data_IF_170878114141
#
_entry.id   IF_170878114141
#
_cell.length_a   1.000
_cell.length_b   1.000
_cell.length_c   1.000
_cell.angle_alpha   90.00
_cell.angle_beta   90.00
_cell.angle_gamma   90.00
#
_symmetry.space_group_name_H-M   'P 1'
#
loop_
_entity.id
_entity.type
_entity.pdbx_description
1 polymer ?
#
# COMPACT_ATOMS: atom_id res chain seq x y z
N UNK A 1 -29.80 22.85 -17.08
CA UNK A 1 -30.56 21.52 -17.10
C UNK A 1 -29.07 20.65 -17.02
N UNK A 2 -27.52 21.15 -17.44
CA UNK A 2 -26.62 20.30 -17.74
C UNK A 2 -26.22 20.21 -16.42
N UNK A 3 -26.30 21.18 -15.41
CA UNK A 3 -25.51 20.42 -13.70
C UNK A 3 -26.26 19.28 -13.01
N UNK A 4 -27.31 18.56 -13.45
CA UNK A 4 -28.26 17.72 -13.21
C UNK A 4 -28.32 16.80 -13.43
N UNK A 5 -27.38 16.75 -15.04
CA UNK A 5 -27.12 15.52 -15.52
C UNK A 5 -25.34 15.25 -14.76
N UNK A 6 -24.84 16.17 -14.44
CA UNK A 6 -23.46 15.48 -14.18
C UNK A 6 -23.72 15.29 -12.52
N UNK A 7 -24.37 15.79 -12.05
CA UNK A 7 -24.36 14.92 -10.20
C UNK A 7 -25.10 13.60 -10.67
N UNK A 8 -26.09 13.37 -11.61
CA UNK A 8 -26.78 12.32 -11.36
C UNK A 8 -25.83 11.05 -12.09
N UNK A 9 -24.74 11.29 -13.03
CA UNK A 9 -23.70 10.43 -13.41
C UNK A 9 -22.42 10.17 -12.23
N UNK A 10 -22.47 11.58 -11.00
CA UNK A 10 -20.95 11.31 -10.39
C UNK A 10 -22.19 10.01 -9.31
N UNK A 11 -22.98 10.42 -9.13
CA UNK A 11 -23.95 9.88 -8.05
C UNK A 11 -24.17 8.11 -8.03
N UNK A 12 -24.53 7.93 -9.79
CA UNK A 12 -24.19 5.91 -10.44
C UNK A 12 -22.59 6.10 -10.05
N UNK A 13 -21.64 6.57 -10.76
CA UNK A 13 -20.41 6.17 -10.51
C UNK A 13 -19.94 5.71 -9.03
N UNK A 14 -20.45 6.79 -8.02
CA UNK A 14 -20.04 6.19 -6.97
C UNK A 14 -20.90 5.14 -5.85
N UNK A 15 -22.32 5.03 -6.53
CA UNK A 15 -22.69 4.11 -6.75
C UNK A 15 -22.53 2.41 -7.32
N UNK A 16 -22.07 2.53 -8.49
CA UNK A 16 -21.19 1.63 -8.84
C UNK A 16 -19.95 1.09 -8.31
N UNK A 17 -19.10 2.20 -8.01
CA UNK A 17 -17.91 2.13 -7.05
C UNK A 17 -18.16 1.09 -6.02
N UNK A 18 -19.06 1.91 -5.25
CA UNK A 18 -19.69 0.70 -3.65
C UNK A 18 -19.90 -0.51 -4.11
N UNK A 19 -20.65 -0.32 -4.99
CA UNK A 19 -21.04 -2.06 -5.81
C UNK A 19 -19.62 -2.86 -5.73
N UNK A 20 -18.85 -2.35 -6.48
CA UNK A 20 -17.67 -2.92 -7.14
C UNK A 20 -16.55 -3.19 -5.80
N UNK A 21 -16.89 -2.27 -4.90
CA UNK A 21 -15.85 -2.83 -3.54
C UNK A 21 -16.73 -3.81 -3.05
N UNK A 22 -17.98 -4.04 -2.88
CA UNK A 22 -18.91 -4.93 -1.77
C UNK A 22 -18.59 -6.36 -2.58
N UNK A 23 -18.73 -6.57 -3.47
CA UNK A 23 -18.48 -7.86 -4.69
C UNK A 23 -16.81 -8.20 -5.16
N UNK A 24 -16.00 -6.98 -4.55
CA UNK A 24 -14.36 -7.58 -5.73
C UNK A 24 -14.20 -8.65 -4.46
N UNK A 25 -13.58 -9.80 -5.19
CA UNK A 25 -12.78 -11.22 -4.63
C UNK A 25 -11.19 -9.92 -4.15
N UNK A 26 -10.91 -10.82 -3.08
CA UNK A 26 -9.50 -10.57 -2.10
C UNK A 26 -8.49 -10.65 -3.33
N UNK A 27 -8.17 -11.78 -4.63
CA UNK A 27 -7.12 -11.66 -5.79
C UNK A 27 -7.45 -10.25 -6.53
N UNK A 28 -8.71 -10.34 -6.45
CA UNK A 28 -8.36 -8.90 -7.30
C UNK A 28 -8.16 -7.83 -6.08
N UNK A 29 -8.71 -7.91 -5.21
CA UNK A 29 -8.31 -6.20 -4.64
C UNK A 29 -6.62 -6.17 -4.56
N UNK A 30 -5.83 -7.35 -4.38
CA UNK A 30 -4.32 -7.38 -4.52
C UNK A 30 -4.12 -6.58 -5.80
N UNK A 31 -4.43 -7.30 -7.02
CA UNK A 31 -4.38 -6.51 -8.13
C UNK A 31 -4.44 -5.11 -8.39
N UNK A 32 -5.77 -4.63 -8.36
CA UNK A 32 -6.29 -3.28 -7.97
C UNK A 32 -5.67 -2.47 -7.10
N UNK A 33 -5.21 -2.69 -5.68
CA UNK A 33 -4.49 -1.93 -5.07
C UNK A 33 -2.76 -2.35 -4.92
N UNK A 34 -2.58 -3.52 -5.40
CA UNK A 34 -0.42 -4.14 -5.07
C UNK A 34 0.05 -4.66 -6.33
N UNK A 35 -1.16 -4.02 -7.62
CA UNK A 35 -0.21 -4.43 -8.52
C UNK A 35 1.05 -4.06 -8.73
N UNK A 36 1.91 -2.27 -8.38
CA UNK A 36 3.35 -2.03 -8.39
C UNK A 36 3.53 -3.14 -7.76
N UNK A 37 3.61 -3.32 -6.63
CA UNK A 37 4.15 -4.22 -5.34
C UNK A 37 4.80 -5.85 -5.76
N UNK A 38 3.48 -6.21 -6.46
CA UNK A 38 3.66 -7.33 -7.57
C UNK A 38 4.34 -7.55 -8.60
N UNK A 39 4.37 -6.03 -9.08
CA UNK A 39 5.38 -6.17 -10.38
C UNK A 39 6.66 -5.96 -9.74
N UNK A 40 7.18 -5.89 -8.74
CA UNK A 40 8.30 -5.52 -7.99
C UNK A 40 9.10 -3.95 -8.18
N UNK A 41 7.87 -2.70 -8.52
CA UNK A 41 8.07 -1.74 -9.01
C UNK A 41 8.21 -1.05 -7.74
N UNK A 42 7.51 -1.46 -6.33
CA UNK A 42 6.98 -0.65 -5.24
C UNK A 42 7.67 -1.34 -4.08
N UNK A 43 8.31 -0.96 -3.09
CA UNK A 43 7.99 -1.62 -1.86
C UNK A 43 7.45 -2.21 -1.21
N UNK A 44 6.34 -1.72 -1.14
CA UNK A 44 4.57 -1.74 -0.55
C UNK A 44 3.82 -0.95 -1.06
N UNK A 45 2.00 -1.72 -0.47
CA UNK A 45 1.54 -1.27 -0.63
C UNK A 45 0.42 -0.72 1.04
N UNK A 46 -0.46 -0.40 1.52
CA UNK A 46 -1.86 -0.42 2.22
C UNK A 46 -2.93 0.11 1.62
N UNK A 47 -3.44 -0.33 2.03
CA UNK A 47 -4.80 -0.49 1.69
C UNK A 47 -6.12 -0.83 2.65
N UNK A 48 -7.10 -0.40 2.91
CA UNK A 48 -8.56 -1.28 3.40
C UNK A 48 -9.27 -2.09 2.17
N UNK A 49 -9.43 -3.38 3.13
CA UNK A 49 -10.57 -4.22 2.15
C UNK A 49 -11.36 -4.72 2.83
N UNK A 50 -12.52 -4.73 2.69
CA UNK A 50 -13.61 -5.44 3.03
C UNK A 50 -13.79 -7.06 3.44
N UNK A 51 -13.75 -7.59 4.51
CA UNK A 51 -14.19 -9.07 4.68
C UNK A 51 -15.29 -9.19 5.71
N UNK A 52 -16.22 -10.38 5.02
CA UNK A 52 -17.44 -10.39 6.15
C UNK A 52 -17.30 -10.38 8.23
N UNK A 53 -15.82 -10.94 8.30
CA UNK A 53 -15.59 -11.20 9.33
C UNK A 53 -13.98 -11.28 9.52
N UNK A 54 -13.27 -11.50 10.82
CA UNK A 54 -12.09 -12.04 11.19
C UNK A 54 -11.34 -12.69 10.49
N UNK A 55 -12.18 -13.97 10.59
CA UNK A 55 -11.95 -15.31 10.05
C UNK A 55 -11.41 -15.39 8.49
N UNK A 56 -12.68 -14.84 8.08
CA UNK A 56 -12.19 -14.91 6.74
C UNK A 56 -10.64 -14.10 6.19
N UNK A 57 -10.97 -12.95 6.88
CA UNK A 57 -9.39 -12.30 6.85
C UNK A 57 -8.43 -12.87 6.84
N UNK A 58 -8.15 -13.66 7.76
CA UNK A 58 -7.07 -14.41 8.15
C UNK A 58 -7.04 -16.03 7.36
N UNK A 59 -7.97 -16.50 7.03
CA UNK A 59 -7.84 -17.53 6.00
C UNK A 59 -7.63 -16.87 4.44
N UNK A 60 -7.81 -16.00 4.12
CA UNK A 60 -7.49 -15.43 2.66
C UNK A 60 -6.65 -15.10 2.69
N UNK A 61 -5.65 -14.25 3.93
CA UNK A 61 -4.53 -13.67 3.90
C UNK A 61 -3.54 -15.05 3.63
N UNK A 62 -3.60 -16.05 5.05
CA UNK A 62 -3.08 -17.58 4.73
C UNK A 62 -2.84 -17.88 3.36
N UNK A 63 -4.12 -18.14 2.57
CA UNK A 63 -3.87 -19.05 1.39
C UNK A 63 -3.07 -18.30 0.73
N UNK A 64 -3.30 -16.75 0.46
CA UNK A 64 -2.21 -15.85 -0.62
C UNK A 64 -1.18 -15.87 -0.51
N UNK A 65 -0.55 -15.50 1.18
CA UNK A 65 0.78 -15.85 1.43
C UNK A 65 0.96 -16.94 1.25
N UNK A 66 0.88 -18.30 1.53
CA UNK A 66 1.25 -19.92 0.92
C UNK A 66 1.73 -19.72 -0.44
N UNK A 67 0.67 -18.86 -1.28
CA UNK A 67 1.25 -18.85 -2.51
C UNK A 67 2.47 -17.78 -3.42
N UNK A 68 2.30 -16.44 -2.59
CA UNK A 68 2.91 -15.25 -2.77
C UNK A 68 3.95 -15.14 -2.19
N UNK A 69 4.59 -15.70 -1.10
CA UNK A 69 5.71 -15.39 -0.07
C UNK A 69 7.45 -16.47 -1.14
N UNK A 70 6.42 -17.57 -1.94
CA UNK A 70 7.52 -18.31 -2.56
C UNK A 70 7.94 -16.79 -3.95
N UNK A 71 7.02 -15.97 -4.05
CA UNK A 71 7.64 -15.09 -5.54
C UNK A 71 8.09 -13.59 -4.03
N UNK A 72 8.74 -13.67 -2.74
CA UNK A 72 8.59 -12.59 -1.95
C UNK A 72 8.14 -11.91 -1.69
N UNK A 73 6.88 -11.90 -1.95
CA UNK A 73 5.60 -10.66 -1.42
C UNK A 73 5.16 -11.59 -0.25
N UNK A 74 4.50 -10.18 0.72
CA UNK A 74 3.92 -10.87 1.92
C UNK A 74 2.83 -9.87 2.18
N UNK A 75 1.85 -10.66 2.99
CA UNK A 75 0.65 -10.09 3.45
C UNK A 75 0.33 -9.69 4.99
N UNK A 76 0.45 -8.71 5.64
CA UNK A 76 0.33 -8.47 6.73
C UNK A 76 -1.20 -7.89 7.24
N UNK A 77 -1.85 -8.22 8.29
CA UNK A 77 -3.28 -7.37 9.11
C UNK A 77 -2.35 -6.29 9.37
N UNK A 78 -2.77 -5.15 9.62
CA UNK A 78 -2.51 -4.06 10.12
C UNK A 78 -3.02 -3.55 11.45
N UNK A 79 -4.52 -3.36 10.80
CA UNK A 79 -5.80 -2.92 11.73
C UNK A 79 -7.04 -3.25 11.13
N UNK A 80 -7.53 -3.68 11.87
CA UNK A 80 -9.27 -3.77 12.23
C UNK A 80 -9.88 -2.77 12.80
N UNK A 81 -11.05 -2.36 11.83
CA UNK A 81 -12.47 -1.27 12.42
C UNK A 81 -13.75 -1.70 11.53
N UNK A 82 -14.16 -1.89 12.46
CA UNK A 82 -15.15 -2.78 12.20
C UNK A 82 -15.43 -3.50 11.22
N UNK A 83 -15.81 -3.69 9.78
CA UNK A 83 -16.08 -4.18 8.25
C UNK A 83 -14.30 -4.07 7.58
N UNK A 84 -14.04 -3.28 8.22
CA UNK A 84 -12.48 -2.86 7.46
C UNK A 84 -10.81 -3.16 7.87
N UNK A 85 -10.39 -3.56 6.97
CA UNK A 85 -9.08 -4.16 7.40
C UNK A 85 -7.74 -3.63 6.69
N UNK A 86 -7.23 -3.39 7.27
CA UNK A 86 -5.72 -2.52 6.88
C UNK A 86 -4.89 -3.52 6.38
N UNK A 87 -4.70 -3.54 4.94
CA UNK A 87 -3.81 -4.56 4.81
C UNK A 87 -2.43 -3.69 4.37
N UNK A 88 -1.33 -4.53 4.97
CA UNK A 88 -0.06 -4.16 4.37
C UNK A 88 0.74 -5.68 3.04
N UNK A 89 0.85 -5.07 2.04
CA UNK A 89 1.17 -5.97 1.22
C UNK A 89 2.95 -5.15 0.67
N UNK A 90 3.86 -6.10 1.11
CA UNK A 90 4.83 -5.57 0.67
C UNK A 90 6.37 -7.13 0.13
N UNK A 91 6.96 -6.24 -0.90
CA UNK A 91 8.24 -7.12 -0.80
C UNK A 91 9.43 -7.10 0.13
N UNK A 92 9.35 -8.19 0.99
CA UNK A 92 10.12 -9.08 1.55
C UNK A 92 11.98 -7.99 1.31
N UNK A 93 12.39 -9.00 0.15
CA UNK A 93 13.85 -7.77 -0.13
C UNK A 93 13.62 -6.36 -0.28
N UNK A 94 13.03 -6.28 -1.19
CA UNK A 94 13.56 -4.42 -1.15
C UNK A 94 12.45 -3.08 0.20
N UNK A 95 11.89 -4.09 1.28
CA UNK A 95 11.50 -3.45 2.48
C UNK A 95 13.17 -3.63 3.66
N UNK A 96 13.94 -4.95 3.06
CA UNK A 96 15.18 -5.25 4.05
C UNK A 96 16.01 -4.46 3.43
N UNK A 97 16.09 -4.02 2.03
CA UNK A 97 17.02 -3.10 1.39
C UNK A 97 16.57 -1.81 2.36
N UNK A 98 15.64 -1.27 2.25
CA UNK A 98 14.96 0.08 2.24
C UNK A 98 15.55 0.38 3.78
N UNK A 99 14.92 -0.72 4.93
CA UNK A 99 15.45 -0.41 6.40
C UNK A 99 16.90 -0.63 6.47
N UNK A 100 17.80 -1.49 5.72
CA UNK A 100 19.16 -0.84 5.96
C UNK A 100 20.14 -0.20 5.60
N UNK A 101 18.97 0.60 4.76
CA UNK A 101 19.96 1.90 4.45
C UNK A 101 20.01 2.80 5.78
N UNK A 102 21.21 3.45 5.86
CA UNK A 102 21.79 4.49 6.95
C UNK A 102 20.93 5.20 7.45
N UNK A 103 20.41 5.96 6.54
CA UNK A 103 19.94 7.04 6.69
C UNK A 103 18.20 6.82 7.36
N UNK A 104 17.62 5.87 6.51
CA UNK A 104 16.32 5.57 7.07
C UNK A 104 16.14 4.76 8.20
N UNK A 105 17.61 3.85 8.84
CA UNK A 105 17.49 2.73 9.84
C UNK A 105 17.84 3.97 11.22
N UNK A 106 18.55 5.55 11.11
CA UNK A 106 18.64 6.31 11.86
C UNK A 106 17.61 7.24 12.17
N UNK A 107 16.72 7.24 11.47
CA UNK A 107 15.74 7.94 11.07
C UNK A 107 14.53 7.29 11.96
N UNK A 108 14.04 5.42 11.41
CA UNK A 108 13.48 4.92 12.19
C UNK A 108 13.32 4.95 13.90
N UNK A 109 14.92 4.80 14.51
CA UNK A 109 15.08 4.85 15.61
C UNK A 109 14.89 5.87 16.34
N UNK A 110 14.58 7.32 16.12
CA UNK A 110 13.67 8.32 16.02
C UNK A 110 12.08 8.01 17.24
N UNK A 111 11.76 6.91 16.53
CA UNK A 111 10.64 6.81 16.40
C UNK A 111 10.45 5.20 17.10
N UNK A 112 11.22 4.78 17.52
CA UNK A 112 11.50 3.33 18.81
C UNK A 112 11.55 2.30 17.93
N UNK A 113 12.06 2.12 16.58
CA UNK A 113 12.05 0.70 16.16
C UNK A 113 13.35 0.86 16.27
N UNK A 114 14.34 -0.57 17.23
CA UNK A 114 15.22 -1.10 17.63
C UNK A 114 15.78 -1.96 16.76
N UNK A 115 17.28 -1.59 16.36
CA UNK A 115 17.67 -2.83 15.38
C UNK A 115 17.60 -4.03 16.36
N UNK A 116 16.58 -5.29 15.70
CA UNK A 116 16.61 -6.58 16.61
C UNK A 116 17.21 -7.78 15.57
N UNK A 117 17.90 -6.87 14.28
CA UNK A 117 17.92 -7.65 13.18
C UNK A 117 17.33 -8.93 12.06
N UNK A 118 16.01 -8.04 12.42
CA UNK A 118 14.54 -8.59 11.75
C UNK A 118 13.83 -8.23 11.69
N UNK A 119 13.74 -8.00 10.38
CA UNK A 119 12.24 -7.31 9.72
C UNK A 119 10.63 -7.45 10.07
N UNK A 120 10.77 -8.82 11.16
CA UNK A 120 9.53 -9.56 11.35
C UNK A 120 9.07 -7.86 12.58
N UNK A 121 10.19 -7.55 13.26
CA UNK A 121 10.18 -6.95 14.48
C UNK A 121 9.87 -5.00 14.27
N UNK A 122 10.08 -4.86 12.96
CA UNK A 122 9.96 -3.44 12.06
C UNK A 122 8.56 -3.34 11.71
N UNK A 123 7.81 -4.39 11.45
CA UNK A 123 6.71 -4.51 10.99
C UNK A 123 5.53 -5.09 12.22
N UNK A 124 6.24 -5.50 13.11
CA UNK A 124 4.96 -6.03 14.68
C UNK A 124 5.61 -4.27 15.06
N UNK A 125 6.18 -3.71 15.39
CA UNK A 125 6.36 -2.25 16.06
C UNK A 125 5.63 -0.96 15.08
N UNK A 126 5.73 -1.51 13.69
CA UNK A 126 4.60 -0.68 13.09
C UNK A 126 3.09 -0.58 13.56
N UNK A 127 2.89 -1.53 13.42
CA UNK A 127 1.58 -2.28 13.86
C UNK A 127 1.14 -1.90 14.99
N UNK A 128 1.91 -2.18 15.53
CA UNK A 128 1.87 -1.23 17.42
C UNK A 128 1.39 -0.39 17.11
N UNK A 129 2.18 0.61 16.86
CA UNK A 129 2.04 2.31 16.28
C UNK A 129 0.81 2.76 16.09
N UNK A 130 0.35 1.64 14.75
CA UNK A 130 -0.75 1.88 13.89
C UNK A 130 -2.15 1.65 15.25
N UNK A 131 -2.33 0.98 16.06
CA UNK A 131 -2.92 0.76 16.78
C UNK A 131 -3.59 1.29 18.26
N UNK A 132 -2.11 2.08 18.78
CA UNK A 132 -1.62 2.44 19.68
C UNK A 132 -2.07 4.16 19.60
N UNK A 133 -1.11 4.85 18.84
CA UNK A 133 -0.70 6.36 18.72
C UNK A 133 -2.55 6.80 18.15
N UNK A 134 -2.46 8.01 18.73
CA UNK A 134 -4.02 8.61 18.37
C UNK A 134 -3.89 9.24 17.00
N UNK A 135 -2.82 9.24 16.24
CA UNK A 135 -2.73 9.78 15.12
C UNK A 135 -1.71 8.71 14.21
N UNK A 136 -1.99 8.64 12.81
CA UNK A 136 -1.63 7.39 12.57
C UNK A 136 -0.37 7.88 11.95
N UNK A 137 0.66 6.67 11.97
CA UNK A 137 1.98 6.82 11.98
C UNK A 137 3.04 7.25 10.85
N UNK A 138 2.91 8.84 10.66
CA UNK A 138 3.58 9.12 9.22
C UNK A 138 4.86 8.91 8.67
N UNK A 139 5.63 7.85 9.67
CA UNK A 139 6.85 7.17 9.57
C UNK A 139 6.51 5.81 8.72
N UNK A 140 5.17 5.78 8.05
CA UNK A 140 4.80 4.65 7.47
C UNK A 140 5.09 4.66 6.21
N UNK A 141 5.56 6.58 5.29
CA UNK A 141 5.62 6.16 4.25
C UNK A 141 7.16 5.50 3.61
N UNK A 142 8.43 5.81 4.64
CA UNK A 142 9.17 4.65 4.75
C UNK A 142 8.51 3.43 4.51
N UNK A 143 8.07 2.89 4.81
CA UNK A 143 7.81 1.46 5.00
C UNK A 143 7.22 0.85 3.33
N UNK A 144 6.36 1.73 2.80
CA UNK A 144 6.16 2.21 1.48
C UNK A 144 6.73 2.34 0.26
N UNK A 145 7.73 3.14 1.01
CA UNK A 145 9.06 2.92 0.09
C UNK A 145 8.91 4.61 -0.86
N UNK A 146 8.82 5.52 0.16
CA UNK A 146 8.55 6.81 -0.48
C UNK A 146 9.85 7.08 0.08
N UNK A 147 10.22 8.43 -0.76
CA UNK A 147 11.60 9.08 -0.76
C UNK A 147 11.75 9.99 1.14
N UNK A 148 13.19 9.48 1.58
CA UNK A 148 13.15 9.88 2.87
C UNK A 148 12.73 11.20 2.97
N UNK A 149 13.39 12.03 2.33
CA UNK A 149 13.26 13.12 2.19
C UNK A 149 12.37 14.13 2.29
N UNK A 150 10.93 13.50 1.43
CA UNK A 150 9.32 13.54 1.45
C UNK A 150 8.51 13.32 2.71
N UNK A 151 9.54 12.26 3.27
CA UNK A 151 8.52 11.70 5.04
C UNK A 151 9.19 12.47 5.92
N UNK A 152 10.47 12.69 5.90
CA UNK A 152 10.59 13.80 6.79
C UNK A 152 9.66 15.32 6.66
N UNK A 153 9.69 15.53 5.71
CA UNK A 153 9.61 17.29 5.11
C UNK A 153 7.99 16.88 5.45
N UNK A 154 6.97 16.06 4.95
CA UNK A 154 5.91 15.57 5.45
C UNK A 154 5.55 15.73 6.82
N UNK A 155 6.06 15.06 7.91
CA UNK A 155 6.11 14.89 9.12
C UNK A 155 6.32 16.63 9.98
N UNK A 156 7.46 17.26 9.64
CA UNK A 156 7.90 18.16 9.76
C UNK A 156 6.82 19.61 9.35
N UNK A 157 6.26 19.65 8.21
CA UNK A 157 5.39 20.34 7.92
C UNK A 157 4.16 19.95 7.49
N UNK A 158 3.32 19.52 9.00
CA UNK A 158 2.37 18.34 9.00
C UNK A 158 1.48 18.60 8.09
N UNK A 159 2.41 18.02 6.85
CA UNK A 159 1.60 18.19 4.95
C UNK A 159 1.36 19.21 4.40
N UNK A 160 1.63 20.56 5.11
CA UNK A 160 1.64 21.20 4.10
C UNK A 160 2.99 21.66 3.02
N UNK A 161 2.54 22.70 2.57
CA UNK A 161 3.45 23.14 1.62
C UNK A 161 4.34 22.14 0.88
N UNK A 162 3.72 21.04 0.14
CA UNK A 162 4.36 19.89 -0.71
C UNK A 162 4.21 20.90 -1.93
N UNK A 163 5.28 20.69 -3.22
CA UNK A 163 5.03 20.81 -4.65
C UNK A 163 4.59 20.41 -5.25
N UNK A 164 4.33 19.12 -4.76
CA UNK A 164 3.01 18.02 -5.73
C UNK A 164 2.42 17.31 -5.05
N UNK A 165 1.03 17.20 -5.49
CA UNK A 165 0.37 15.99 -4.24
C UNK A 165 -0.29 14.99 -5.86
N UNK A 166 0.55 13.54 -5.22
CA UNK A 166 0.15 12.59 -5.87
C UNK A 166 0.00 10.85 -5.13
N UNK A 167 0.57 10.36 -5.70
CA UNK A 167 0.95 8.98 -4.50
C UNK A 167 1.18 9.33 -3.23
N UNK A 168 2.11 10.22 -2.87
CA UNK A 168 2.36 10.65 -2.24
C UNK A 168 2.32 12.21 -2.33
N UNK A 169 2.91 12.94 -1.21
CA UNK A 169 3.00 14.34 -0.78
C UNK A 169 3.99 14.68 -1.21
N UNK A 170 4.84 15.61 -2.33
CA UNK A 170 6.12 15.19 -2.86
C UNK A 170 6.73 16.81 -2.53
N UNK A 171 7.91 16.83 -2.25
CA UNK A 171 8.59 17.95 -1.43
C UNK A 171 9.93 18.04 -2.59
N UNK A 172 10.44 17.29 -2.52
CA UNK A 172 11.71 16.80 -3.83
C UNK A 172 11.32 16.27 -5.04
N UNK A 173 12.06 16.82 -6.05
CA UNK A 173 12.36 16.16 -6.99
C UNK A 173 10.87 15.68 -7.71
N UNK A 174 10.12 17.09 -7.70
CA UNK A 174 8.67 16.45 -8.71
C UNK A 174 8.53 15.90 -10.07
N UNK A 175 9.73 16.47 -10.73
CA UNK A 175 9.68 15.59 -12.27
C UNK A 175 10.03 13.94 -12.43
N UNK A 176 10.83 13.14 -10.80
CA UNK A 176 10.62 12.54 -11.13
C UNK A 176 9.70 11.76 -10.38
N UNK A 177 8.85 12.14 -8.93
CA UNK A 177 7.90 11.79 -8.69
C UNK A 177 6.53 11.28 -9.65
N UNK A 178 6.97 12.46 -10.51
CA UNK A 178 5.88 12.56 -11.56
C UNK A 178 6.02 11.36 -12.69
N UNK A 179 7.01 11.21 -13.04
CA UNK A 179 7.29 9.76 -13.76
C UNK A 179 7.21 8.53 -13.30
N UNK A 180 7.65 8.60 -12.14
CA UNK A 180 7.53 7.48 -10.88
C UNK A 180 5.62 7.08 -11.10
N UNK A 181 5.15 8.04 -11.27
CA UNK A 181 3.10 8.10 -10.60
C UNK A 181 2.49 7.58 -11.62
N UNK A 182 3.33 8.05 -13.15
CA UNK A 182 2.89 7.14 -14.30
C UNK A 182 3.24 6.12 -14.46
N UNK A 183 4.20 5.57 -14.19
CA UNK A 183 4.90 4.42 -13.79
C UNK A 183 3.62 3.54 -13.34
N UNK A 184 3.44 4.17 -11.86
CA UNK A 184 2.61 3.34 -11.40
C UNK A 184 1.31 2.79 -11.39
N UNK A 185 0.57 3.93 -12.39
CA UNK A 185 -0.55 4.01 -12.62
C UNK A 185 -0.46 2.95 -14.14
N UNK A 186 0.42 3.33 -15.08
CA UNK A 186 0.47 2.12 -15.99
C UNK A 186 0.57 0.44 -15.14
N UNK A 187 1.15 0.35 -14.98
CA UNK A 187 1.60 -1.27 -13.92
C UNK A 187 0.26 -1.49 -13.56
N UNK A 188 -1.08 -0.33 -13.02
CA UNK A 188 -2.05 -0.85 -12.83
C UNK A 188 -3.07 -0.95 -13.62
N UNK A 189 -2.85 -0.51 -14.64
CA UNK A 189 -3.68 -0.97 -15.76
C UNK A 189 -3.30 -1.85 -16.40
N UNK A 190 -2.51 -1.75 -16.20
CA UNK A 190 -1.67 -3.48 -17.39
C UNK A 190 -1.63 -5.08 -16.54
N UNK A 191 -2.03 -4.84 -15.01
CA UNK A 191 -2.11 -5.69 -14.82
C UNK A 191 -3.73 -6.09 -14.10
N UNK A 192 -4.79 -4.86 -14.23
CA UNK A 192 -6.13 -4.90 -14.35
C UNK A 192 -6.55 -6.00 -15.20
N UNK A 193 -6.13 -5.21 -16.66
CA UNK A 193 -6.68 -5.88 -17.68
C UNK A 193 -5.98 -7.33 -17.80
N UNK A 194 -4.78 -7.41 -17.71
CA UNK A 194 -4.17 -9.11 -17.69
C UNK A 194 -4.99 -10.16 -16.78
N UNK A 195 -5.39 -9.15 -15.65
CA UNK A 195 -6.11 -9.57 -14.48
C UNK A 195 -7.55 -10.33 -15.10
N UNK A 196 -8.07 -9.46 -15.99
CA UNK A 196 -9.70 -9.21 -16.71
C UNK A 196 -9.70 -10.54 -17.49
N UNK A 197 -8.17 -10.87 -18.28
CA UNK A 197 -7.81 -11.61 -19.45
C UNK A 197 -7.86 -13.22 -18.25
N UNK A 198 -8.01 -13.59 -17.32
CA UNK A 198 -7.94 -14.56 -16.94
C UNK A 198 -6.54 -15.10 -16.24
N UNK A 199 -5.60 -14.19 -15.65
CA UNK A 199 -3.95 -14.79 -15.38
C UNK A 199 -4.67 -14.73 -14.10
N UNK A 200 -4.05 -15.72 -13.85
CA UNK A 200 -4.16 -15.67 -12.25
C UNK A 200 -2.93 -15.09 -11.51
N UNK A 201 -2.80 -14.46 -10.25
CA UNK A 201 -2.21 -13.28 -9.86
C UNK A 201 -0.70 -13.70 -9.58
N UNK A 202 -0.54 -15.26 -9.06
CA UNK A 202 0.92 -15.79 -8.81
C UNK A 202 1.66 -15.61 -10.44
N UNK A 203 1.48 -16.06 -11.22
CA UNK A 203 1.66 -15.91 -12.75
C UNK A 203 2.42 -14.72 -13.25
N UNK A 204 1.32 -13.75 -12.78
CA UNK A 204 1.69 -12.21 -13.10
C UNK A 204 2.51 -11.52 -11.59
N UNK A 205 2.94 -11.99 -11.19
CA UNK A 205 3.89 -11.90 -9.58
C UNK A 205 5.11 -12.18 -10.04
N UNK A 206 6.04 -10.95 -10.22
CA UNK A 206 7.63 -11.05 -10.14
C UNK A 206 8.19 -11.59 -9.06
N UNK A 207 8.69 -12.48 -9.05
CA UNK A 207 10.25 -13.16 -8.63
C UNK A 207 10.89 -12.30 -8.21
N UNK A 208 11.17 -12.03 -7.00
CA UNK A 208 12.29 -11.52 -5.80
C UNK A 208 13.47 -11.87 -6.43
#
# INVERSE_FOLDING_TARGET
>A
MRKRLQLVTNSERNLQQFKDLIYMGFEESLIRNAAPTLAGIKTANLYNFRFKNLRECIESIHRMNKRLNQKGIYIKLMKNVKDFYLLYVYRKSKLEERIADPEVHAFLQNYGYRDSGNLASYIEKLKERINTEPCFPHEIGVFLGYPIEDVRDFIEKKGEGCAYCGEWKVYHDVPAAISFFCKLKKCRDVYARVYEDGRNIYDMTVRA
#
